data_IF_080182385924
#
_entry.id   IF_080182385924
#
_cell.length_a   1.000
_cell.length_b   1.000
_cell.length_c   1.000
_cell.angle_alpha   90.00
_cell.angle_beta   90.00
_cell.angle_gamma   90.00
#
_symmetry.space_group_name_H-M   'P 1'
#
loop_
_entity.id
_entity.type
_entity.pdbx_description
1 polymer ?
#
# COMPACT_ATOMS: atom_id res chain seq x y z
N UNK A 1 -1.73 2.16 -16.51
CA UNK A 1 -2.80 2.18 -15.67
C UNK A 1 -2.11 1.10 -14.43
N UNK A 2 -2.44 1.69 -13.45
CA UNK A 2 -1.65 1.32 -11.85
C UNK A 2 -2.76 1.58 -11.28
N UNK A 3 -2.66 0.39 -10.00
CA UNK A 3 -3.86 0.45 -8.61
C UNK A 3 -3.22 1.26 -7.87
N UNK A 4 -4.13 2.94 -7.19
CA UNK A 4 -3.60 3.02 -6.12
C UNK A 4 -4.17 2.46 -4.70
N UNK A 5 -3.45 2.64 -3.91
CA UNK A 5 -3.75 1.62 -2.15
C UNK A 5 -5.30 1.72 -2.16
N UNK A 6 -6.23 2.67 -2.36
CA UNK A 6 -7.69 2.47 -1.91
C UNK A 6 -8.00 1.48 -3.48
N UNK A 7 -8.04 1.68 -4.32
CA UNK A 7 -8.08 0.58 -5.51
C UNK A 7 -7.39 -0.84 -5.06
N UNK A 8 -6.36 -1.14 -4.70
CA UNK A 8 -5.65 -2.26 -3.48
C UNK A 8 -6.31 -2.77 -2.63
N UNK A 9 -6.86 -1.67 -2.02
CA UNK A 9 -7.75 -2.46 -0.60
C UNK A 9 -9.04 -3.17 -1.14
N UNK A 10 -9.78 -2.27 -2.31
CA UNK A 10 -11.10 -3.21 -3.16
C UNK A 10 -10.69 -4.64 -3.34
N UNK A 11 -9.78 -4.34 -4.26
CA UNK A 11 -8.83 -6.24 -4.63
C UNK A 11 -9.19 -6.97 -3.67
N UNK A 12 -8.62 -6.54 -2.69
CA UNK A 12 -7.94 -7.81 -1.44
C UNK A 12 -9.45 -7.89 -0.94
N UNK A 13 -10.46 -7.14 -0.82
CA UNK A 13 -11.82 -7.68 -0.52
C UNK A 13 -12.29 -8.68 -1.58
N UNK A 14 -12.14 -8.29 -2.86
CA UNK A 14 -12.78 -9.20 -3.66
C UNK A 14 -12.24 -10.74 -3.95
N UNK A 15 -10.64 -10.60 -3.75
CA UNK A 15 -10.24 -11.94 -3.95
C UNK A 15 -10.41 -12.86 -3.07
N UNK A 16 -11.20 -11.90 -1.81
CA UNK A 16 -11.23 -12.55 -0.13
C UNK A 16 -9.95 -13.67 0.06
N UNK A 17 -8.83 -13.05 0.01
CA UNK A 17 -7.56 -13.47 0.30
C UNK A 17 -7.27 -12.93 1.98
N UNK A 18 -6.92 -13.96 2.96
CA UNK A 18 -6.57 -14.16 4.18
C UNK A 18 -5.65 -13.05 4.33
N UNK A 19 -4.67 -12.84 3.96
CA UNK A 19 -3.64 -11.47 3.93
C UNK A 19 -3.21 -10.77 2.59
N UNK A 20 -3.02 -9.74 2.59
CA UNK A 20 -2.13 -8.99 1.40
C UNK A 20 -1.01 -8.37 1.75
N UNK A 21 -0.20 -8.20 0.81
CA UNK A 21 1.64 -7.09 0.87
C UNK A 21 1.65 -6.51 -0.03
N UNK A 22 1.90 -5.00 0.34
CA UNK A 22 1.97 -4.41 -0.79
C UNK A 22 3.59 -3.72 -0.87
N UNK A 23 4.00 -4.35 -2.36
CA UNK A 23 5.50 -4.28 -2.20
C UNK A 23 5.94 -3.03 -3.55
N UNK A 24 5.26 -2.15 -3.79
CA UNK A 24 5.34 -1.62 -4.68
C UNK A 24 5.76 0.10 -4.35
N UNK A 25 5.15 0.41 -3.03
CA UNK A 25 5.68 1.86 -2.59
C UNK A 25 7.15 2.18 -2.26
N UNK A 26 7.61 3.26 -2.58
CA UNK A 26 8.80 3.82 -2.32
C UNK A 26 10.44 3.11 -2.88
N UNK A 27 10.00 1.85 -3.37
CA UNK A 27 10.76 1.19 -4.52
C UNK A 27 11.62 2.55 -5.20
N UNK A 28 10.78 2.94 -5.94
CA UNK A 28 11.08 4.38 -7.32
C UNK A 28 10.63 5.55 -7.19
N UNK A 29 11.36 6.58 -6.80
CA UNK A 29 10.38 8.17 -6.82
C UNK A 29 10.11 8.21 -8.49
N UNK A 30 9.10 7.78 -9.00
CA UNK A 30 8.67 7.74 -10.47
C UNK A 30 7.98 9.35 -10.39
N UNK A 31 8.00 9.99 -8.86
CA UNK A 31 7.23 11.49 -9.09
C UNK A 31 8.14 12.40 -8.14
N UNK A 32 7.54 13.48 -8.06
CA UNK A 32 7.67 14.10 -6.98
C UNK A 32 7.77 13.99 -5.83
N UNK A 33 6.26 13.06 -5.50
CA UNK A 33 4.91 12.42 -4.71
C UNK A 33 5.89 12.19 -2.92
N UNK A 34 5.38 12.53 -2.57
CA UNK A 34 6.51 11.65 -0.94
C UNK A 34 6.07 10.35 -0.58
N UNK A 35 7.29 9.57 -0.85
CA UNK A 35 7.47 8.40 -0.55
C UNK A 35 6.44 7.53 0.44
N UNK A 36 6.27 8.21 1.44
CA UNK A 36 5.58 7.99 2.51
C UNK A 36 4.27 7.90 2.38
N UNK A 37 3.67 8.85 1.31
CA UNK A 37 2.05 9.00 1.22
C UNK A 37 1.19 7.87 0.61
N UNK A 38 1.61 6.25 0.10
CA UNK A 38 1.16 5.51 0.01
C UNK A 38 1.15 4.61 1.04
N UNK A 39 2.06 4.48 1.89
CA UNK A 39 1.94 3.80 3.11
C UNK A 39 0.44 4.57 3.97
N UNK A 40 0.53 5.72 4.29
CA UNK A 40 -0.54 6.55 5.01
C UNK A 40 -1.87 6.42 3.94
N UNK A 41 -1.95 6.23 2.71
CA UNK A 41 -3.43 6.34 1.99
C UNK A 41 -3.38 4.55 2.14
N UNK A 42 -2.53 3.73 2.03
CA UNK A 42 -3.50 2.34 2.85
C UNK A 42 -3.72 2.00 3.93
N UNK A 43 -3.53 2.85 4.94
CA UNK A 43 -3.98 2.76 5.99
C UNK A 43 -5.29 3.51 6.50
N UNK A 44 -5.28 4.62 5.45
CA UNK A 44 -6.37 5.17 5.23
C UNK A 44 -7.77 4.44 4.45
N UNK A 45 -7.12 3.73 3.92
CA UNK A 45 -8.26 2.85 2.99
C UNK A 45 -8.84 1.39 4.21
N UNK A 46 -7.46 1.47 4.70
CA UNK A 46 -8.06 -0.22 5.44
C UNK A 46 -9.09 0.43 6.57
N UNK A 47 -9.11 1.48 7.42
CA UNK A 47 -9.68 2.09 7.93
C UNK A 47 -11.03 2.35 7.82
N UNK A 48 -11.02 3.07 6.23
CA UNK A 48 -12.66 3.39 5.77
C UNK A 48 -12.96 2.04 5.54
N UNK A 49 -12.52 0.55 5.50
CA UNK A 49 -13.15 -0.50 5.24
C UNK A 49 -13.30 -1.06 6.56
N UNK A 50 -12.91 -0.96 7.40
CA UNK A 50 -13.11 -1.49 8.66
C UNK A 50 -11.99 -2.58 9.09
N UNK A 51 -11.19 -2.67 8.26
CA UNK A 51 -10.21 -3.81 8.01
C UNK A 51 -8.70 -3.43 9.40
N UNK A 52 -8.23 -4.54 9.79
CA UNK A 52 -7.08 -3.87 10.60
C UNK A 52 -6.06 -3.61 9.65
N UNK A 53 -5.76 -1.98 10.32
CA UNK A 53 -4.58 -1.93 10.06
C UNK A 53 -3.30 -2.41 9.88
N UNK A 54 -2.90 -3.34 10.05
CA UNK A 54 -2.15 -3.91 10.28
C UNK A 54 -2.20 -5.73 10.98
N UNK A 55 -1.53 -6.26 10.18
CA UNK A 55 -1.16 -7.94 9.91
C UNK A 55 -2.11 -8.72 9.40
N UNK A 56 -3.14 -7.76 8.20
CA UNK A 56 -4.15 -8.47 7.67
C UNK A 56 -3.19 -7.75 6.01
N UNK A 57 -3.42 -6.54 5.74
CA UNK A 57 -2.90 -5.70 4.64
C UNK A 57 -1.25 -4.79 4.73
N UNK A 58 -0.72 -5.66 5.07
CA UNK A 58 0.79 -5.17 5.59
C UNK A 58 1.97 -4.05 4.01
N UNK A 59 2.43 -3.38 4.25
CA UNK A 59 3.43 -2.98 3.08
C UNK A 59 5.18 -3.73 3.32
N UNK A 60 5.99 -4.23 2.47
CA UNK A 60 6.54 -4.64 2.43
C UNK A 60 7.56 -3.91 3.20
N UNK A 61 8.65 -3.87 4.24
CA UNK A 61 9.66 -3.26 5.19
C UNK A 61 10.96 -2.50 4.23
N UNK A 62 11.20 -2.52 3.05
CA UNK A 62 12.20 -2.23 2.43
C UNK A 62 11.71 -1.03 1.08
N UNK A 63 11.48 0.16 1.47
CA UNK A 63 12.19 1.11 0.27
C UNK A 63 13.67 0.82 -0.01
N UNK A 64 14.01 1.08 -1.21
CA UNK A 64 15.51 0.91 -1.36
C UNK A 64 15.52 2.56 -2.28
N UNK A 65 15.97 3.44 -1.29
CA UNK A 65 15.91 4.61 -2.03
C UNK A 65 17.17 4.14 -2.61
N UNK A 66 17.53 4.89 -4.04
CA UNK A 66 18.92 4.52 -4.41
C UNK A 66 19.30 6.19 -4.67
N UNK A 67 19.99 6.82 -3.79
CA UNK A 67 20.50 8.07 -3.82
C UNK A 67 21.73 8.26 -4.72
N UNK A 68 21.66 8.99 -5.73
CA UNK A 68 22.28 9.41 -6.83
C UNK A 68 22.87 10.77 -6.37
#
# INVERSE_FOLDING_TARGET
>A
MHANPFDSVEIFQDTRCRRAMGIHWGTWALTMEDVLEPPRQLREALRRKGIPEKGVFDQAKESMSLDW
#
